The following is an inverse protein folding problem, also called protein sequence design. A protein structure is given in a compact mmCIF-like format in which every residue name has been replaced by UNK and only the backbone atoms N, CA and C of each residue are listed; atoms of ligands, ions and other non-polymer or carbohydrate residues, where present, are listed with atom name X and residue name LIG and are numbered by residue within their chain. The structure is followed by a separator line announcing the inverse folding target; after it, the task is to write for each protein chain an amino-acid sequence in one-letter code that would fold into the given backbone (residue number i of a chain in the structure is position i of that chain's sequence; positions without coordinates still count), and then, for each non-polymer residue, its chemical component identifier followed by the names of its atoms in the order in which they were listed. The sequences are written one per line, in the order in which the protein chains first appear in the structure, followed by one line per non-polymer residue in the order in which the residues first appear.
data_IF_816091909637
#
_entry.id   IF_816091909637
#
_cell.length_a   1.000
_cell.length_b   1.000
_cell.length_c   1.000
_cell.angle_alpha   90.00
_cell.angle_beta   90.00
_cell.angle_gamma   90.00
#
_symmetry.space_group_name_H-M   'P 1'
#
loop_
_entity.id
_entity.type
_entity.pdbx_description
1 polymer ?
#
# COMPACT_ATOMS: atom_id res chain seq x y z
N UNK A 1 39.02 -6.04 60.46
CA UNK A 1 40.05 -4.98 59.93
C UNK A 1 39.70 -3.87 60.80
N UNK A 2 40.30 -3.95 61.61
CA UNK A 2 40.57 -2.78 63.04
C UNK A 2 40.54 -1.50 62.56
N UNK A 3 39.40 -0.43 62.45
CA UNK A 3 39.58 0.75 62.52
C UNK A 3 40.39 1.86 63.25
N UNK A 4 40.72 1.62 64.34
CA UNK A 4 41.40 1.78 65.72
C UNK A 4 43.33 1.53 65.10
N UNK A 5 43.17 0.46 64.26
CA UNK A 5 44.53 0.54 63.87
C UNK A 5 45.11 1.13 62.16
N UNK A 6 43.77 1.71 61.50
CA UNK A 6 43.87 2.71 60.44
C UNK A 6 43.66 3.73 60.56
N UNK A 7 43.25 4.09 61.55
CA UNK A 7 43.11 5.53 62.16
C UNK A 7 44.69 6.10 62.73
N UNK A 8 45.05 5.05 63.51
CA UNK A 8 46.22 5.49 63.77
C UNK A 8 47.53 5.72 62.67
N UNK A 9 47.06 5.11 61.41
CA UNK A 9 48.27 4.96 60.40
C UNK A 9 47.89 6.28 59.66
N UNK A 10 46.74 6.66 59.66
CA UNK A 10 46.28 8.21 58.89
C UNK A 10 46.83 9.01 60.15
N UNK A 11 47.03 8.66 60.95
CA UNK A 11 47.21 9.86 61.90
C UNK A 11 49.11 10.28 62.45
N UNK A 12 49.52 8.84 62.26
CA UNK A 12 50.80 9.03 62.25
C UNK A 12 51.60 9.86 60.94
N UNK A 13 50.91 9.34 59.93
CA UNK A 13 51.20 9.78 58.22
C UNK A 13 50.78 11.37 58.12
N UNK A 14 49.61 11.63 59.01
CA UNK A 14 49.63 13.38 59.08
C UNK A 14 50.54 14.09 59.97
N UNK A 15 51.04 13.41 60.83
CA UNK A 15 51.84 14.11 61.89
C UNK A 15 53.21 14.25 61.06
N UNK A 16 53.77 13.25 60.27
CA UNK A 16 54.98 13.38 59.45
C UNK A 16 54.89 14.33 58.39
N UNK A 17 53.92 14.77 57.73
CA UNK A 17 53.58 15.52 56.62
C UNK A 17 53.55 16.83 57.31
N UNK A 18 53.07 17.28 58.76
CA UNK A 18 53.56 18.36 59.53
C UNK A 18 54.76 18.82 59.71
N UNK A 19 55.96 17.90 59.67
CA UNK A 19 56.92 17.91 59.84
C UNK A 19 57.93 18.64 58.82
N UNK A 20 57.44 18.41 57.47
CA UNK A 20 58.21 18.60 56.43
C UNK A 20 56.93 19.25 55.34
N UNK A 21 56.68 20.91 55.20
CA UNK A 21 55.63 20.92 54.70
C UNK A 21 55.80 21.29 53.41
N UNK A 22 56.93 21.56 52.56
CA UNK A 22 57.81 22.11 51.80
C UNK A 22 57.29 20.71 50.54
N UNK A 23 57.85 19.59 51.01
CA UNK A 23 57.62 18.25 49.85
C UNK A 23 56.13 17.86 49.92
N UNK A 24 55.26 18.15 50.43
CA UNK A 24 53.97 17.95 50.32
C UNK A 24 52.96 18.74 50.03
N UNK A 25 53.53 20.26 49.84
CA UNK A 25 53.17 21.11 48.63
C UNK A 25 53.19 20.78 47.51
N UNK A 26 54.59 20.73 47.46
CA UNK A 26 55.19 20.33 46.34
C UNK A 26 54.83 18.58 45.67
N UNK A 27 54.34 17.63 46.38
CA UNK A 27 53.31 17.00 45.66
C UNK A 27 51.73 17.23 45.36
N UNK A 28 51.05 17.86 46.39
CA UNK A 28 49.67 18.55 45.70
C UNK A 28 49.80 19.25 44.53
N UNK A 29 51.11 20.22 44.31
CA UNK A 29 50.70 21.48 42.86
C UNK A 29 51.29 20.36 41.55
N UNK A 30 52.35 19.64 42.20
CA UNK A 30 52.65 18.32 41.11
C UNK A 30 51.01 17.20 40.57
N UNK A 31 50.02 16.69 41.90
CA UNK A 31 48.99 16.26 41.20
C UNK A 31 48.18 17.05 40.82
N UNK A 32 47.94 18.09 41.51
CA UNK A 32 46.86 19.30 40.73
C UNK A 32 47.03 19.47 38.98
N UNK A 33 48.55 19.15 38.98
CA UNK A 33 48.71 19.75 37.30
C UNK A 33 48.90 18.79 36.89
N UNK A 34 49.04 17.44 36.93
CA UNK A 34 48.90 15.84 36.20
C UNK A 34 47.35 15.77 36.21
N UNK A 35 46.73 16.25 37.17
CA UNK A 35 45.02 16.29 37.10
C UNK A 35 44.52 17.12 36.11
N UNK A 36 44.62 18.34 36.21
CA UNK A 36 43.91 19.09 35.09
C UNK A 36 44.62 18.85 33.65
N UNK A 37 45.97 18.44 33.69
CA UNK A 37 46.41 18.48 32.49
C UNK A 37 45.68 17.02 31.69
N UNK A 38 45.35 15.77 32.45
CA UNK A 38 44.40 15.01 31.81
C UNK A 38 42.54 14.85 31.91
N UNK A 39 42.59 15.75 32.83
CA UNK A 39 41.14 16.43 32.33
C UNK A 39 40.84 17.03 31.46
N UNK A 40 41.96 18.17 30.82
CA UNK A 40 41.97 18.86 30.21
C UNK A 40 41.89 18.33 28.37
N UNK A 41 42.95 17.05 28.60
CA UNK A 41 43.25 16.13 27.36
C UNK A 41 41.56 15.11 26.89
N UNK A 42 41.09 14.72 28.39
CA UNK A 42 39.71 14.08 28.15
C UNK A 42 38.54 15.12 27.37
N UNK A 43 38.24 16.12 27.96
CA UNK A 43 37.41 17.00 27.19
C UNK A 43 38.11 17.66 26.02
N UNK A 44 39.66 17.84 25.61
CA UNK A 44 39.70 18.18 23.49
C UNK A 44 39.41 16.86 23.26
N UNK A 45 39.18 15.73 23.35
CA UNK A 45 39.41 14.73 22.62
C UNK A 45 37.36 14.32 22.65
N UNK A 46 36.73 14.68 23.48
CA UNK A 46 34.96 14.88 23.50
C UNK A 46 34.46 15.92 22.35
N UNK A 47 35.27 17.34 22.75
CA UNK A 47 34.86 18.31 21.87
C UNK A 47 35.49 18.41 20.50
N UNK A 48 36.66 17.45 20.43
CA UNK A 48 36.71 16.78 18.72
C UNK A 48 35.69 16.02 18.24
N UNK A 49 35.72 14.84 18.91
CA UNK A 49 34.53 14.03 18.77
C UNK A 49 33.28 14.24 19.16
N UNK A 50 32.92 15.74 18.89
CA UNK A 50 31.20 16.29 19.21
C UNK A 50 30.98 16.96 17.91
N UNK A 51 32.60 17.49 17.73
CA UNK A 51 32.72 18.30 15.96
C UNK A 51 32.82 17.46 15.16
N UNK A 52 33.61 16.46 15.30
CA UNK A 52 33.66 15.48 13.91
C UNK A 52 32.03 15.01 13.74
N UNK A 53 31.15 14.39 14.52
CA UNK A 53 29.76 14.24 15.27
C UNK A 53 28.76 14.92 14.64
N UNK A 54 29.52 16.78 14.78
CA UNK A 54 27.96 17.35 14.13
C UNK A 54 28.30 17.49 12.19
N UNK A 55 29.57 17.30 12.24
CA UNK A 55 29.95 18.17 10.83
C UNK A 55 29.50 16.53 9.58
N UNK A 56 29.71 15.24 10.30
CA UNK A 56 29.16 13.98 9.67
C UNK A 56 27.48 14.04 9.80
N UNK A 57 26.67 14.79 10.60
CA UNK A 57 25.15 15.31 10.75
C UNK A 57 25.35 16.30 9.82
N UNK A 58 25.26 17.09 9.58
CA UNK A 58 25.41 18.22 8.49
C UNK A 58 25.76 17.97 6.75
N UNK A 59 26.91 17.02 6.38
CA UNK A 59 27.24 16.82 5.94
C UNK A 59 25.91 15.49 5.31
N UNK A 60 25.54 14.48 6.21
CA UNK A 60 24.13 13.62 5.86
C UNK A 60 23.61 14.62 5.55
N UNK A 61 23.09 15.72 6.10
CA UNK A 61 21.74 16.20 5.77
C UNK A 61 21.68 17.20 4.66
N UNK A 62 23.17 17.50 3.96
CA UNK A 62 23.28 18.34 2.86
C UNK A 62 23.38 16.96 2.07
N UNK A 63 23.66 15.65 1.76
CA UNK A 63 23.37 14.68 0.85
C UNK A 63 22.21 13.71 0.99
N UNK A 64 21.43 14.22 1.70
CA UNK A 64 20.01 14.22 1.83
C UNK A 64 19.19 14.83 1.29
N UNK A 65 19.67 16.26 1.17
CA UNK A 65 18.74 17.02 0.61
C UNK A 65 19.11 17.29 -0.65
N UNK A 66 20.44 16.58 -1.40
CA UNK A 66 21.33 16.88 -2.46
C UNK A 66 20.30 15.55 -3.25
N UNK A 67 20.17 14.65 -2.34
CA UNK A 67 19.47 13.39 -2.75
C UNK A 67 17.95 13.53 -3.56
N UNK A 68 17.15 14.38 -2.34
CA UNK A 68 16.43 14.93 -2.40
C UNK A 68 15.85 15.67 -3.82
N UNK A 69 16.91 16.30 -4.52
CA UNK A 69 16.88 17.13 -5.73
C UNK A 69 15.77 17.84 -5.77
N UNK A 70 16.24 18.73 -4.77
CA UNK A 70 15.70 19.94 -4.62
C UNK A 70 13.73 19.59 -4.23
N UNK A 71 13.23 18.91 -4.67
CA UNK A 71 12.24 18.68 -4.87
C UNK A 71 11.20 19.13 -3.47
N UNK A 72 10.98 20.05 -3.19
CA UNK A 72 10.20 20.90 -2.15
C UNK A 72 8.68 19.94 -1.68
N UNK A 73 8.49 20.06 -0.53
CA UNK A 73 7.41 19.14 -0.28
C UNK A 73 6.10 19.39 -1.19
N UNK A 74 5.97 20.45 -1.56
CA UNK A 74 4.86 21.01 -2.85
C UNK A 74 5.35 20.46 -4.08
N UNK A 75 6.43 20.45 -4.46
CA UNK A 75 6.83 19.36 -5.82
C UNK A 75 6.50 18.05 -5.87
N UNK A 76 7.12 17.31 -4.44
CA UNK A 76 6.77 16.32 -4.16
C UNK A 76 4.72 15.85 -4.10
N UNK A 77 4.29 16.77 -3.91
CA UNK A 77 2.52 16.92 -3.83
C UNK A 77 1.75 16.92 -4.99
N UNK A 78 2.90 17.86 -5.76
CA UNK A 78 2.15 18.38 -7.02
C UNK A 78 2.22 17.33 -7.90
N UNK A 79 3.62 16.56 -8.20
CA UNK A 79 3.84 15.16 -9.11
C UNK A 79 2.63 14.53 -8.29
N UNK A 80 2.59 13.87 -7.08
CA UNK A 80 1.73 13.02 -6.41
C UNK A 80 0.08 13.13 -6.99
N UNK A 81 -0.11 14.44 -7.04
CA UNK A 81 -1.09 14.80 -7.97
C UNK A 81 -1.47 14.66 -9.49
N UNK A 82 -0.90 15.11 -10.33
CA UNK A 82 -0.63 14.67 -11.21
C UNK A 82 -0.32 13.33 -11.67
N UNK A 83 0.04 12.39 -10.74
CA UNK A 83 0.20 11.04 -10.90
C UNK A 83 -1.03 10.47 -10.62
N UNK A 84 -2.04 10.81 -9.69
CA UNK A 84 -3.14 10.33 -8.92
C UNK A 84 -4.14 10.39 -10.24
N UNK A 85 -3.80 11.64 -10.84
CA UNK A 85 -4.88 12.20 -11.86
C UNK A 85 -4.62 11.25 -13.27
N UNK A 86 -3.70 10.96 -13.65
CA UNK A 86 -3.32 10.39 -14.63
C UNK A 86 -3.46 8.27 -14.41
N UNK A 87 -3.62 8.09 -13.46
CA UNK A 87 -3.76 7.18 -12.68
C UNK A 87 -5.92 6.62 -12.84
N UNK A 88 -6.11 7.65 -12.60
CA UNK A 88 -7.97 8.09 -12.91
C UNK A 88 -7.97 7.90 -14.41
N UNK A 89 -7.51 8.88 -15.03
CA UNK A 89 -7.42 8.19 -16.37
C UNK A 89 -7.44 7.09 -17.20
N UNK A 90 -6.19 6.39 -17.10
CA UNK A 90 -5.68 4.90 -17.57
C UNK A 90 -6.59 4.01 -16.88
N UNK A 91 -7.11 4.45 -15.60
CA UNK A 91 -8.31 3.51 -15.07
C UNK A 91 -9.77 3.50 -15.58
N UNK A 92 -10.11 4.98 -16.14
CA UNK A 92 -11.22 5.29 -16.61
C UNK A 92 -11.16 3.98 -18.63
N UNK A 93 -10.07 4.57 -18.52
CA UNK A 93 -9.43 4.07 -20.09
C UNK A 93 -9.65 2.59 -20.22
N UNK A 94 -8.87 1.89 -19.41
CA UNK A 94 -9.01 0.74 -18.80
C UNK A 94 -10.13 -0.03 -18.63
N UNK A 95 -11.57 0.76 -17.75
CA UNK A 95 -12.98 0.43 -17.57
C UNK A 95 -13.54 0.44 -18.96
N UNK A 96 -13.15 1.33 -20.02
CA UNK A 96 -13.87 0.93 -21.28
C UNK A 96 -13.05 0.11 -21.86
N UNK A 97 -11.74 -0.25 -21.95
CA UNK A 97 -11.26 -1.54 -22.85
C UNK A 97 -11.21 -3.22 -21.97
N UNK A 98 -11.44 -2.87 -20.46
CA UNK A 98 -11.30 -3.83 -19.86
C UNK A 98 -12.87 -5.32 -20.41
N UNK A 99 -12.51 -6.47 -20.56
CA UNK A 99 -13.78 -7.13 -20.86
C UNK A 99 -14.60 -7.33 -19.94
N UNK A 100 -15.45 -6.91 -20.35
CA UNK A 100 -17.64 -6.44 -19.32
C UNK A 100 -17.48 -7.66 -19.02
N UNK A 101 -17.68 -7.56 -17.74
CA UNK A 101 -17.84 -9.33 -16.69
C UNK A 101 -18.45 -8.10 -15.22
N UNK A 102 -19.46 -9.53 -15.21
CA UNK A 102 -20.24 -9.10 -14.38
C UNK A 102 -19.77 -9.36 -13.12
N UNK A 103 -20.19 -8.16 -12.33
CA UNK A 103 -19.61 -7.94 -10.75
C UNK A 103 -20.26 -8.92 -10.30
N UNK A 104 -19.73 -9.35 -8.86
CA UNK A 104 -20.16 -10.08 -7.85
C UNK A 104 -22.05 -9.28 -7.35
N UNK A 105 -22.27 -8.45 -7.36
CA UNK A 105 -23.33 -7.51 -6.82
C UNK A 105 -24.30 -8.04 -7.86
N UNK A 106 -24.17 -7.77 -9.39
CA UNK A 106 -24.97 -7.36 -10.78
C UNK A 106 -25.11 -9.44 -10.84
N UNK A 107 -24.09 -9.96 -10.30
CA UNK A 107 -24.62 -11.59 -10.76
C UNK A 107 -25.67 -11.86 -9.69
N UNK A 108 -25.60 -11.19 -8.31
CA UNK A 108 -26.55 -11.60 -6.61
C UNK A 108 -27.87 -11.23 -7.12
N UNK A 109 -27.81 -10.09 -7.88
CA UNK A 109 -29.30 -9.33 -8.36
C UNK A 109 -29.87 -10.57 -9.32
N UNK A 110 -28.88 -10.74 -10.41
CA UNK A 110 -29.35 -11.55 -11.56
C UNK A 110 -30.12 -12.60 -10.96
N UNK A 111 -29.37 -13.57 -10.15
CA UNK A 111 -29.64 -14.59 -9.46
C UNK A 111 -30.84 -14.81 -8.70
N UNK A 112 -31.07 -13.91 -7.67
CA UNK A 112 -32.54 -13.53 -7.38
C UNK A 112 -33.66 -13.74 -7.93
N UNK A 113 -33.65 -12.98 -9.53
CA UNK A 113 -34.83 -13.45 -10.09
C UNK A 113 -34.89 -14.49 -10.58
N UNK A 114 -34.00 -15.24 -11.76
CA UNK A 114 -33.51 -16.39 -12.30
C UNK A 114 -33.91 -17.53 -11.40
N UNK A 115 -33.53 -17.57 -9.95
CA UNK A 115 -34.30 -18.86 -9.04
C UNK A 115 -35.52 -18.94 -8.95
N UNK A 116 -36.43 -18.37 -9.39
CA UNK A 116 -37.97 -18.54 -9.25
C UNK A 116 -38.43 -19.21 -10.95
N UNK A 117 -37.52 -19.35 -12.13
CA UNK A 117 -37.72 -20.59 -12.78
C UNK A 117 -36.14 -21.31 -13.17
N UNK A 118 -36.32 -21.96 -12.15
CA UNK A 118 -35.32 -23.10 -12.14
C UNK A 118 -35.52 -24.21 -13.37
N UNK A 119 -34.94 -24.83 -13.99
CA UNK A 119 -35.28 -25.62 -15.35
C UNK A 119 -35.20 -25.24 -16.36
N UNK A 120 -35.04 -23.73 -16.58
CA UNK A 120 -35.43 -23.58 -17.58
C UNK A 120 -34.26 -23.20 -18.69
N UNK A 121 -34.53 -23.18 -19.83
CA UNK A 121 -33.82 -23.48 -20.90
C UNK A 121 -33.10 -22.38 -21.68
N UNK A 122 -31.81 -21.76 -22.02
CA UNK A 122 -31.45 -20.64 -22.55
C UNK A 122 -30.12 -20.77 -23.51
N UNK A 123 -30.21 -20.07 -24.03
CA UNK A 123 -28.88 -20.62 -25.28
C UNK A 123 -28.06 -19.13 -25.18
N UNK A 124 -26.69 -19.11 -24.83
CA UNK A 124 -25.96 -17.88 -24.63
C UNK A 124 -25.40 -18.22 -25.54
N UNK A 125 -25.00 -17.21 -26.80
CA UNK A 125 -24.33 -17.38 -28.16
C UNK A 125 -23.47 -16.17 -28.33
N UNK A 126 -21.80 -16.05 -28.51
CA UNK A 126 -20.97 -15.10 -28.42
C UNK A 126 -20.86 -15.14 -29.75
N UNK A 127 -20.30 -13.39 -30.07
CA UNK A 127 -19.95 -13.45 -31.65
C UNK A 127 -18.60 -13.68 -31.87
N UNK A 128 -17.77 -14.59 -32.85
CA UNK A 128 -16.12 -14.95 -32.38
C UNK A 128 -15.38 -13.70 -33.35
N UNK A 129 -16.07 -12.97 -33.53
CA UNK A 129 -15.17 -11.72 -33.86
C UNK A 129 -14.86 -10.64 -32.78
N UNK A 130 -15.31 -10.95 -32.10
CA UNK A 130 -15.30 -9.85 -30.75
C UNK A 130 -14.71 -10.42 -29.30
N UNK A 131 -13.17 -10.85 -29.15
CA UNK A 131 -12.34 -11.38 -27.78
C UNK A 131 -13.21 -10.97 -26.85
N UNK A 132 -13.47 -9.61 -26.59
CA UNK A 132 -14.17 -9.37 -24.76
C UNK A 132 -15.69 -9.99 -25.10
N UNK A 133 -15.96 -10.12 -26.09
CA UNK A 133 -17.77 -10.54 -25.74
C UNK A 133 -17.66 -12.00 -24.80
N UNK A 134 -16.60 -13.05 -25.41
CA UNK A 134 -16.74 -14.27 -24.85
C UNK A 134 -16.73 -14.25 -23.47
N UNK A 135 -15.75 -13.23 -22.58
CA UNK A 135 -15.78 -12.74 -21.11
C UNK A 135 -16.63 -12.90 -20.79
N UNK A 136 -17.90 -12.03 -21.36
CA UNK A 136 -19.20 -11.64 -20.92
C UNK A 136 -20.08 -12.90 -21.21
N UNK A 137 -20.05 -13.61 -21.94
CA UNK A 137 -21.09 -15.25 -22.45
C UNK A 137 -20.44 -16.14 -21.29
N UNK A 138 -19.38 -16.03 -20.96
CA UNK A 138 -18.69 -16.91 -19.53
C UNK A 138 -19.20 -16.72 -18.87
N UNK A 139 -19.10 -15.52 -18.42
CA UNK A 139 -19.96 -14.85 -16.99
C UNK A 139 -21.69 -14.92 -17.06
N UNK A 140 -22.07 -15.08 -17.98
CA UNK A 140 -23.77 -15.29 -17.88
C UNK A 140 -23.78 -16.45 -18.15
N UNK A 141 -23.10 -17.62 -18.43
CA UNK A 141 -23.33 -18.69 -18.61
C UNK A 141 -23.14 -19.34 -17.49
N UNK A 142 -22.13 -18.78 -16.48
CA UNK A 142 -21.58 -18.82 -14.96
C UNK A 142 -23.17 -18.78 -13.89
N UNK A 143 -24.05 -17.31 -14.53
CA UNK A 143 -25.09 -16.92 -13.41
C UNK A 143 -26.33 -17.79 -14.06
N UNK A 144 -26.23 -18.35 -14.90
CA UNK A 144 -27.59 -19.30 -15.42
C UNK A 144 -27.69 -20.21 -14.78
N UNK A 145 -26.18 -21.59 -14.92
CA UNK A 145 -26.04 -22.12 -14.49
C UNK A 145 -25.84 -22.09 -12.67
N UNK A 146 -25.55 -21.48 -12.62
CA UNK A 146 -26.07 -21.00 -10.68
C UNK A 146 -27.50 -20.89 -10.56
N UNK A 147 -28.51 -20.43 -11.34
CA UNK A 147 -29.63 -20.32 -10.94
C UNK A 147 -30.38 -21.43 -11.49
N UNK A 148 -29.51 -22.57 -11.38
CA UNK A 148 -29.92 -24.04 -12.15
C UNK A 148 -30.74 -24.08 -13.35
N UNK A 149 -30.62 -23.10 -14.44
CA UNK A 149 -31.29 -23.13 -15.92
C UNK A 149 -30.28 -24.05 -16.62
N UNK A 150 -31.18 -24.61 -17.89
CA UNK A 150 -30.38 -25.47 -18.70
C UNK A 150 -29.82 -24.40 -19.47
N UNK A 151 -28.19 -24.32 -19.57
CA UNK A 151 -27.56 -23.64 -20.65
C UNK A 151 -27.02 -24.33 -22.06
N UNK A 152 -27.20 -23.70 -22.96
CA UNK A 152 -26.16 -24.17 -24.58
C UNK A 152 -25.64 -23.27 -24.46
N UNK A 153 -24.66 -23.36 -24.88
CA UNK A 153 -23.79 -21.91 -25.21
C UNK A 153 -23.01 -22.14 -26.77
N UNK A 154 -23.43 -21.33 -27.58
CA UNK A 154 -22.89 -21.45 -29.08
C UNK A 154 -22.00 -20.19 -29.24
N UNK A 155 -21.43 -20.10 -30.57
CA UNK A 155 -21.03 -19.09 -31.45
C UNK A 155 -21.42 -18.69 -32.50
N UNK A 156 -21.32 -17.70 -32.64
CA UNK A 156 -21.92 -17.09 -34.11
C UNK A 156 -20.94 -16.63 -34.74
N UNK A 157 -20.57 -16.55 -35.98
CA UNK A 157 -19.71 -16.31 -37.23
C UNK A 157 -20.22 -15.44 -37.85
N UNK A 158 -21.43 -15.11 -37.88
CA UNK A 158 -22.27 -13.61 -38.48
C UNK A 158 -23.41 -13.56 -38.00
N UNK A 159 -23.59 -12.33 -37.25
CA UNK A 159 -24.66 -11.98 -36.96
C UNK A 159 -25.32 -10.77 -37.62
N UNK A 160 -25.96 -11.25 -37.98
CA UNK A 160 -26.75 -10.15 -39.45
C UNK A 160 -27.77 -8.93 -38.63
N UNK A 161 -27.62 -8.93 -37.39
CA UNK A 161 -28.13 -7.48 -36.81
C UNK A 161 -27.34 -7.83 -35.32
N UNK A 162 -26.30 -6.75 -35.44
CA UNK A 162 -26.05 -5.91 -34.17
C UNK A 162 -26.25 -5.31 -33.11
N UNK A 163 -26.63 -5.89 -31.80
CA UNK A 163 -27.05 -5.12 -30.66
C UNK A 163 -26.53 -3.89 -30.71
N UNK A 164 -27.09 -2.43 -30.38
CA UNK A 164 -26.09 -1.22 -30.40
C UNK A 164 -25.43 -1.33 -28.91
N UNK A 165 -26.31 -1.95 -28.42
CA UNK A 165 -25.83 -2.11 -26.72
C UNK A 165 -24.61 -3.43 -26.65
N UNK A 166 -24.60 -4.38 -27.33
CA UNK A 166 -23.46 -5.57 -27.56
C UNK A 166 -24.04 -6.57 -26.75
N UNK A 167 -25.45 -6.37 -26.37
CA UNK A 167 -25.95 -7.63 -25.94
C UNK A 167 -27.63 -7.42 -26.18
N UNK A 168 -27.97 -8.60 -26.83
CA UNK A 168 -29.34 -8.86 -27.26
C UNK A 168 -30.34 -9.86 -26.79
N UNK A 169 -31.50 -9.93 -26.51
CA UNK A 169 -32.44 -11.03 -26.17
C UNK A 169 -33.30 -11.33 -27.01
N UNK A 170 -32.84 -12.43 -28.17
CA UNK A 170 -33.21 -13.26 -29.31
C UNK A 170 -34.58 -13.78 -28.72
N UNK A 171 -35.46 -13.59 -28.85
CA UNK A 171 -37.64 -14.25 -28.88
C UNK A 171 -37.53 -14.26 -29.94
N UNK A 172 -38.91 -15.09 -30.06
CA UNK A 172 -39.41 -15.93 -30.61
C UNK A 172 -40.95 -14.45 -31.20
N UNK A 173 -41.29 -13.71 -30.10
CA UNK A 173 -41.90 -12.35 -30.24
C UNK A 173 -41.47 -11.76 -29.12
N UNK A 174 -40.53 -10.73 -29.68
CA UNK A 174 -40.57 -9.26 -28.58
C UNK A 174 -41.69 -8.91 -28.00
N UNK A 175 -43.30 -9.10 -28.58
CA UNK A 175 -44.52 -7.96 -28.08
C UNK A 175 -45.28 -9.07 -26.80
N UNK A 176 -44.65 -10.54 -26.76
CA UNK A 176 -44.97 -11.47 -26.24
C UNK A 176 -44.28 -12.29 -25.17
N UNK A 177 -43.60 -11.79 -24.66
CA UNK A 177 -42.51 -12.59 -23.58
C UNK A 177 -43.08 -13.55 -22.91
N UNK A 178 -43.00 -14.55 -22.82
CA UNK A 178 -43.30 -15.64 -21.71
C UNK A 178 -42.37 -15.37 -20.38
N UNK A 179 -43.11 -15.58 -18.78
CA UNK A 179 -42.74 -15.25 -17.99
C UNK A 179 -41.13 -15.32 -17.58
N UNK A 180 -40.48 -16.82 -17.91
CA UNK A 180 -39.34 -16.96 -18.03
C UNK A 180 -38.06 -15.86 -18.73
N UNK A 181 -38.44 -15.27 -19.83
CA UNK A 181 -38.09 -14.69 -21.10
C UNK A 181 -38.28 -13.17 -20.12
N UNK A 182 -39.44 -12.96 -19.93
CA UNK A 182 -39.48 -11.43 -19.07
C UNK A 182 -38.85 -11.80 -17.55
N UNK A 183 -38.23 -12.36 -16.89
CA UNK A 183 -37.34 -12.79 -15.91
C UNK A 183 -35.91 -12.47 -15.92
N UNK A 184 -35.32 -12.99 -17.67
CA UNK A 184 -33.95 -12.76 -18.12
C UNK A 184 -34.05 -11.07 -18.28
N UNK A 185 -34.99 -10.50 -19.05
CA UNK A 185 -35.03 -9.04 -19.00
C UNK A 185 -34.89 -8.17 -18.05
N UNK A 186 -35.68 -8.80 -16.63
CA UNK A 186 -35.35 -7.86 -15.44
C UNK A 186 -34.05 -8.39 -14.90
N UNK A 187 -33.88 -9.71 -15.05
CA UNK A 187 -32.16 -9.60 -13.71
C UNK A 187 -31.10 -9.03 -14.77
N UNK A 188 -31.33 -9.01 -16.39
CA UNK A 188 -30.69 -8.04 -17.37
C UNK A 188 -30.69 -6.47 -17.11
N UNK A 189 -31.64 -6.19 -16.66
CA UNK A 189 -31.78 -4.66 -16.09
C UNK A 189 -31.61 -4.34 -14.39
N UNK A 190 -31.83 -5.27 -13.87
CA UNK A 190 -31.32 -5.22 -12.22
C UNK A 190 -29.90 -5.15 -12.15
N UNK A 191 -29.07 -6.23 -13.24
CA UNK A 191 -27.59 -5.92 -13.19
C UNK A 191 -27.48 -5.56 -14.18
N UNK A 192 -27.82 -3.80 -14.07
CA UNK A 192 -27.59 -2.52 -14.95
C UNK A 192 -26.91 -3.12 -16.18
N UNK A 193 -27.20 -3.40 -16.78
CA UNK A 193 -27.01 -3.99 -18.27
C UNK A 193 -28.42 -3.41 -19.35
N UNK A 194 -27.19 -2.57 -20.36
CA UNK A 194 -28.03 -2.40 -21.53
C UNK A 194 -28.30 -3.79 -22.57
N UNK A 195 -29.53 -3.77 -22.93
CA UNK A 195 -29.70 -4.92 -23.93
C UNK A 195 -30.56 -4.24 -24.83
N UNK A 196 -30.77 -4.72 -26.00
CA UNK A 196 -31.65 -4.87 -27.39
C UNK A 196 -32.56 -6.12 -27.74
#
# INVERSE_FOLDING_TARGET
MDFEAWAQSVWSQFAAVARVPIPFLAALIVSWIVIRWHARQQLRNRIGNLQVLADLRDAQLQDYKDKLDGASADQAKARMGALESRLYEVLAQVAALAPRTLSDQQRRAALAVLDRFRGSRVVVVSDAEAPDVKRLAESLTATFHGAAWHVETGIALEMEERPATGVGLLVADPARLTLPQQSIAEALRDAGLAFD
#
